data_IF_071893634682
#
_entry.id   IF_071893634682
#
_cell.length_a   1.000
_cell.length_b   1.000
_cell.length_c   1.000
_cell.angle_alpha   90.00
_cell.angle_beta   90.00
_cell.angle_gamma   90.00
#
_symmetry.space_group_name_H-M   'P 1'
#
loop_
_entity.id
_entity.type
_entity.pdbx_description
1 polymer ?
#
# COMPACT_ATOMS: atom_id res chain seq x y z
N UNK A 1 6.94 -1.00 10.29
CA UNK A 1 7.88 -0.83 9.08
C UNK A 1 9.46 -1.38 9.58
N UNK A 2 9.92 -1.93 8.72
CA UNK A 2 11.03 -2.51 8.89
C UNK A 2 12.16 -2.37 7.55
N UNK A 3 13.47 -2.24 8.34
CA UNK A 3 14.30 -1.28 7.19
C UNK A 3 15.73 -2.64 7.10
N UNK A 4 16.54 -2.94 5.85
CA UNK A 4 17.46 -3.71 5.74
C UNK A 4 18.77 -3.33 4.80
N UNK A 5 19.38 -3.33 4.97
CA UNK A 5 20.71 -3.06 4.20
C UNK A 5 21.28 -4.00 3.68
N UNK A 6 21.29 -4.33 2.12
CA UNK A 6 21.66 -5.74 1.76
C UNK A 6 23.02 -5.13 0.81
N UNK A 7 24.33 -5.41 0.76
CA UNK A 7 24.87 -5.33 -0.19
C UNK A 7 25.65 -3.73 -0.58
N UNK A 8 25.18 -2.89 0.18
CA UNK A 8 24.79 -1.47 0.17
C UNK A 8 23.92 -0.80 -0.17
N UNK A 9 22.75 -1.75 -0.17
CA UNK A 9 21.60 -1.14 -1.11
C UNK A 9 20.35 -1.05 0.40
N UNK A 10 19.01 -0.20 0.14
CA UNK A 10 18.03 -0.22 1.31
C UNK A 10 16.95 -0.42 0.71
N UNK A 11 16.54 -1.36 1.53
CA UNK A 11 15.48 -2.00 1.38
C UNK A 11 14.09 -1.91 2.22
N UNK A 12 13.43 -1.45 2.13
CA UNK A 12 11.77 -0.68 3.39
C UNK A 12 10.59 -1.85 3.11
N UNK A 13 10.49 -2.36 3.87
CA UNK A 13 9.03 -2.71 4.21
C UNK A 13 7.96 -2.01 4.92
N UNK A 14 6.98 -1.15 4.48
CA UNK A 14 5.58 -1.00 5.48
C UNK A 14 4.42 -2.12 5.33
N UNK A 15 3.75 -2.35 6.77
CA UNK A 15 2.94 -3.04 7.12
C UNK A 15 1.83 -2.83 8.20
N UNK A 16 0.60 -2.63 7.67
CA UNK A 16 -0.45 -2.51 8.30
C UNK A 16 -1.08 -3.34 9.31
N UNK A 17 -0.92 -3.26 10.28
CA UNK A 17 -2.14 -4.51 11.31
C UNK A 17 -2.96 -3.60 12.27
N UNK A 18 -3.70 -4.01 11.84
CA UNK A 18 -5.39 -3.36 12.88
C UNK A 18 -5.60 -4.15 13.91
N UNK A 19 -5.10 -3.41 14.82
CA UNK A 19 -4.96 -3.51 16.37
C UNK A 19 -7.01 -4.04 16.98
N UNK A 20 -7.83 -3.07 16.33
CA UNK A 20 -8.92 -3.02 17.02
C UNK A 20 -9.74 -2.74 15.34
N UNK A 21 -10.48 -3.38 14.52
CA UNK A 21 -11.38 -2.57 13.52
C UNK A 21 -12.48 -1.93 14.01
N UNK A 22 -12.75 -1.21 15.38
CA UNK A 22 -13.69 -0.22 15.24
C UNK A 22 -14.82 -0.42 14.39
N UNK A 23 -15.12 0.74 13.55
CA UNK A 23 -16.45 0.87 12.77
C UNK A 23 -16.29 -0.16 11.41
N UNK A 24 -15.22 -0.61 11.25
CA UNK A 24 -14.90 -2.00 10.03
C UNK A 24 -15.54 -2.95 10.80
N UNK A 25 -16.06 -3.22 11.96
CA UNK A 25 -16.91 -4.67 12.48
C UNK A 25 -18.02 -4.96 11.80
N UNK A 26 -19.03 -3.19 11.41
CA UNK A 26 -20.23 -3.85 10.92
C UNK A 26 -20.05 -3.91 9.94
N UNK A 27 -19.34 -4.03 8.68
CA UNK A 27 -19.48 -4.23 7.18
C UNK A 27 -19.13 -5.20 7.24
N UNK A 28 -20.08 -6.19 6.00
CA UNK A 28 -19.66 -7.30 5.52
C UNK A 28 -18.75 -7.61 5.26
N UNK A 29 -18.55 -8.86 5.71
CA UNK A 29 -16.79 -9.68 5.08
C UNK A 29 -15.95 -9.25 3.78
N UNK A 30 -17.05 -9.16 3.06
CA UNK A 30 -16.72 -9.20 1.61
C UNK A 30 -16.36 -7.51 1.41
N UNK A 31 -16.66 -6.53 2.55
CA UNK A 31 -15.91 -5.49 2.05
C UNK A 31 -14.86 -5.06 3.04
N UNK A 32 -14.24 -5.82 3.75
CA UNK A 32 -13.30 -6.20 4.54
C UNK A 32 -12.10 -5.98 3.87
N UNK A 33 -12.12 -6.70 2.78
CA UNK A 33 -11.01 -6.65 1.79
C UNK A 33 -10.55 -5.52 0.99
N UNK A 34 -9.30 -5.13 1.12
CA UNK A 34 -8.84 -3.79 -0.01
C UNK A 34 -9.26 -3.91 -1.37
N UNK A 35 -10.68 -3.51 -1.63
CA UNK A 35 -10.93 -3.26 -2.99
C UNK A 35 -9.79 -2.46 -3.76
N UNK A 36 -9.08 -1.81 -3.42
CA UNK A 36 -8.24 -1.10 -4.21
C UNK A 36 -7.11 -1.79 -4.67
N UNK A 37 -6.94 -2.31 -5.92
CA UNK A 37 -5.68 -3.20 -6.25
C UNK A 37 -4.68 -2.55 -6.91
N UNK A 38 -4.64 -1.36 -6.55
CA UNK A 38 -4.21 -0.48 -8.20
C UNK A 38 -2.68 0.38 -6.95
N UNK A 39 -2.37 0.58 -5.52
CA UNK A 39 -1.38 0.37 -4.97
C UNK A 39 -1.28 -0.06 -3.52
N UNK A 40 -1.92 -0.42 -2.98
CA UNK A 40 -1.77 -0.74 -1.63
C UNK A 40 -1.47 -2.35 -1.32
N UNK A 41 -1.23 -2.78 -2.36
CA UNK A 41 -0.67 -4.41 -1.52
C UNK A 41 0.58 -4.04 -0.57
N UNK A 42 1.51 -2.76 -0.41
CA UNK A 42 1.90 -3.17 1.09
C UNK A 42 1.20 -2.78 2.07
N UNK A 43 0.33 -2.56 2.09
CA UNK A 43 -0.92 -1.85 3.45
C UNK A 43 -1.46 -3.00 3.38
N UNK A 44 -1.39 -4.27 3.63
CA UNK A 44 -2.20 -5.35 3.97
C UNK A 44 -1.01 -6.20 4.32
N UNK A 45 -0.27 -6.13 4.28
CA UNK A 45 1.55 -7.32 4.84
C UNK A 45 1.28 -7.04 6.37
N UNK A 46 0.86 -7.79 6.87
CA UNK A 46 1.13 -8.45 7.97
C UNK A 46 2.81 -8.68 8.60
N UNK A 47 3.17 -7.72 9.17
CA UNK A 47 4.63 -7.88 9.46
C UNK A 47 5.31 -8.97 10.31
N UNK A 48 5.95 -9.72 10.31
CA UNK A 48 6.67 -10.34 11.31
C UNK A 48 7.47 -9.46 12.63
N UNK A 49 7.09 -9.84 13.60
CA UNK A 49 8.38 -9.22 14.62
C UNK A 49 9.63 -9.56 14.23
N UNK A 50 9.83 -8.16 14.51
CA UNK A 50 11.77 -8.40 14.32
C UNK A 50 12.35 -7.43 15.50
N UNK A 51 13.62 -7.71 15.70
CA UNK A 51 14.90 -7.07 16.28
C UNK A 51 15.60 -5.69 15.78
N UNK A 52 16.05 -4.90 16.10
CA UNK A 52 17.22 -4.03 15.64
C UNK A 52 18.40 -5.08 15.73
N UNK A 53 19.64 -5.22 14.85
CA UNK A 53 20.52 -5.80 14.54
C UNK A 53 20.44 -7.44 14.57
N UNK A 54 19.00 -7.89 13.78
CA UNK A 54 18.69 -9.20 13.24
C UNK A 54 18.79 -9.59 11.81
N UNK A 55 19.92 -10.42 12.11
CA UNK A 55 20.47 -10.89 10.59
C UNK A 55 19.11 -11.40 9.58
N UNK A 56 19.46 -10.59 8.48
CA UNK A 56 18.70 -10.73 7.24
C UNK A 56 18.90 -11.97 6.35
N UNK A 57 18.54 -12.76 6.14
CA UNK A 57 18.91 -13.87 4.70
C UNK A 57 18.22 -13.43 3.65
N UNK A 58 19.19 -12.95 3.12
CA UNK A 58 18.08 -12.94 1.53
C UNK A 58 18.05 -14.30 0.97
N UNK A 59 16.89 -14.39 0.47
CA UNK A 59 16.96 -15.78 -0.06
C UNK A 59 16.57 -15.48 -1.77
N UNK A 60 15.97 -14.26 -2.34
CA UNK A 60 15.86 -14.55 -3.86
C UNK A 60 15.85 -12.85 -3.87
N UNK A 61 16.68 -12.39 -5.06
CA UNK A 61 16.59 -11.09 -5.67
C UNK A 61 15.52 -11.35 -6.75
N UNK A 62 15.15 -10.29 -7.16
CA UNK A 62 14.03 -10.06 -8.38
C UNK A 62 14.31 -8.45 -9.13
N UNK A 63 13.91 -7.98 -10.41
CA UNK A 63 14.40 -7.14 -10.96
C UNK A 63 12.90 -7.15 -11.34
N UNK A 64 11.85 -5.98 -11.13
CA UNK A 64 10.23 -5.76 -11.57
C UNK A 64 10.65 -4.60 -12.31
N UNK A 65 10.54 -5.08 -13.96
CA UNK A 65 10.44 -3.68 -15.15
C UNK A 65 9.23 -3.91 -14.59
N UNK A 66 8.80 -2.19 -14.80
CA UNK A 66 7.56 -1.59 -14.34
C UNK A 66 7.68 -0.64 -15.80
N UNK A 67 6.44 -0.22 -16.20
CA UNK A 67 5.92 0.46 -17.09
C UNK A 67 4.96 2.07 -16.56
N UNK A 68 5.01 2.78 -16.96
CA UNK A 68 4.21 3.81 -16.59
C UNK A 68 3.08 4.09 -17.49
N UNK A 69 2.18 3.89 -16.90
CA UNK A 69 0.08 4.37 -17.43
C UNK A 69 0.12 5.68 -17.28
N UNK A 70 -0.93 5.79 -19.11
CA UNK A 70 -1.63 7.25 -18.59
C UNK A 70 -2.25 7.76 -18.11
N UNK A 71 -2.65 8.72 -17.31
CA UNK A 71 -3.62 9.05 -16.53
C UNK A 71 -5.17 8.31 -16.80
N UNK A 72 -5.41 7.70 -15.82
CA UNK A 72 -6.77 7.12 -15.60
C UNK A 72 -7.90 7.98 -16.10
N UNK A 73 -8.75 7.53 -17.21
CA UNK A 73 -9.83 8.38 -17.25
C UNK A 73 -11.25 8.56 -16.27
N UNK A 74 -11.65 9.88 -16.26
CA UNK A 74 -12.55 9.90 -15.07
C UNK A 74 -14.09 8.70 -15.57
N UNK A 75 -13.93 8.44 -14.22
CA UNK A 75 -15.27 7.09 -14.10
C UNK A 75 -16.39 8.43 -13.29
N UNK A 76 -17.58 8.35 -13.32
CA UNK A 76 -18.42 8.84 -12.75
C UNK A 76 -18.48 9.17 -11.37
N UNK A 77 -18.09 8.71 -10.62
CA UNK A 77 -17.55 8.30 -8.87
C UNK A 77 -16.11 9.41 -9.37
N UNK A 78 -15.27 9.45 -9.96
CA UNK A 78 -14.05 10.52 -9.84
C UNK A 78 -14.18 11.78 -10.29
N UNK A 79 -15.27 11.83 -11.59
CA UNK A 79 -15.69 13.07 -12.05
C UNK A 79 -16.33 14.10 -10.59
N UNK A 80 -17.30 13.10 -10.45
CA UNK A 80 -17.87 13.85 -9.17
C UNK A 80 -17.20 14.05 -7.62
N UNK A 81 -16.36 13.23 -7.54
CA UNK A 81 -14.79 13.69 -6.28
C UNK A 81 -14.55 14.98 -7.25
N UNK A 82 -14.24 15.33 -8.14
CA UNK A 82 -13.27 16.15 -9.00
C UNK A 82 -13.55 17.25 -9.06
N UNK A 83 -14.77 16.94 -8.91
CA UNK A 83 -15.68 18.65 -8.73
C UNK A 83 -16.21 19.03 -7.48
N UNK A 84 -16.10 18.32 -6.93
CA UNK A 84 -16.63 18.17 -5.53
C UNK A 84 -15.03 18.75 -4.65
N UNK A 85 -14.13 18.40 -5.24
CA UNK A 85 -12.55 18.84 -4.62
C UNK A 85 -11.72 19.76 -5.77
N UNK A 86 -12.45 20.39 -6.07
CA UNK A 86 -12.01 21.33 -7.31
C UNK A 86 -10.64 22.44 -6.64
N UNK A 87 -10.78 22.65 -5.76
CA UNK A 87 -9.82 23.60 -5.28
C UNK A 87 -8.60 22.66 -5.26
N UNK A 88 -7.98 21.83 -5.81
CA UNK A 88 -7.38 20.50 -5.30
C UNK A 88 -6.36 21.09 -6.94
N UNK A 89 -7.25 20.83 -8.11
CA UNK A 89 -7.21 20.61 -9.13
C UNK A 89 -6.82 22.24 -10.54
N UNK A 90 -6.72 23.21 -8.94
CA UNK A 90 -6.38 24.65 -9.15
C UNK A 90 -4.77 24.35 -9.17
N UNK A 91 -4.32 24.76 -10.19
CA UNK A 91 -2.67 25.32 -10.44
C UNK A 91 -2.77 26.67 -10.10
#
# INVERSE_FOLDING_TARGET
MIEVICEGEKFRVSGKTPLIPGWRQTLPEATKAPTDKDDDQDDAVTLPKVRVGEEARNMRCEVQDRKTSPPKRYTEGTLLAAMESIDKEIE
#
